data_IF_090500685855
#
_entry.id   IF_090500685855
#
_cell.length_a   1.000
_cell.length_b   1.000
_cell.length_c   1.000
_cell.angle_alpha   90.00
_cell.angle_beta   90.00
_cell.angle_gamma   90.00
#
_symmetry.space_group_name_H-M   'P 1'
#
loop_
_entity.id
_entity.type
_entity.pdbx_description
1 polymer ?
#
# COMPACT_ATOMS: atom_id res chain seq x y z
N UNK A 1 -23.93 -0.26 -9.88
CA UNK A 1 -24.05 -1.36 -8.88
C UNK A 1 -25.43 -0.94 -8.25
N UNK A 2 -26.24 -0.04 -8.42
CA UNK A 2 -27.46 0.31 -7.03
C UNK A 2 -28.37 -0.59 -7.48
N UNK A 3 -28.40 -0.49 -8.70
CA UNK A 3 -30.04 -1.67 -9.28
C UNK A 3 -30.25 -3.09 -8.98
N UNK A 4 -28.98 -3.78 -8.46
CA UNK A 4 -28.46 -5.16 -8.44
C UNK A 4 -28.67 -5.79 -7.61
N UNK A 5 -28.71 -4.44 -6.06
CA UNK A 5 -28.30 -4.55 -5.06
C UNK A 5 -29.36 -4.46 -3.98
N UNK A 6 -29.77 -2.81 -3.63
CA UNK A 6 -30.67 -2.34 -3.58
C UNK A 6 -31.97 -3.93 -2.84
N UNK A 7 -32.49 -3.89 -1.78
CA UNK A 7 -33.30 -4.29 -1.39
C UNK A 7 -33.03 -5.89 -1.50
N UNK A 8 -31.47 -6.62 -1.56
CA UNK A 8 -30.84 -7.73 -1.83
C UNK A 8 -30.34 -8.07 -0.31
N UNK A 9 -30.30 -9.19 -0.29
CA UNK A 9 -29.77 -9.68 1.45
C UNK A 9 -28.33 -9.47 1.27
N UNK A 10 -27.61 -8.57 1.66
CA UNK A 10 -26.04 -8.61 1.88
C UNK A 10 -25.30 -9.77 2.24
N UNK A 11 -26.08 -10.43 3.52
CA UNK A 11 -25.20 -11.79 3.87
C UNK A 11 -24.69 -13.01 2.68
N UNK A 12 -25.71 -12.66 1.65
CA UNK A 12 -25.66 -13.84 0.41
C UNK A 12 -24.04 -13.02 -0.30
N UNK A 13 -23.36 -12.91 -0.13
CA UNK A 13 -22.43 -12.20 -0.68
C UNK A 13 -21.41 -12.49 -1.99
N UNK A 14 -21.29 -13.93 -1.94
CA UNK A 14 -20.85 -14.47 -2.92
C UNK A 14 -22.05 -14.17 -4.32
N UNK A 15 -22.85 -14.34 -3.92
CA UNK A 15 -24.46 -14.00 -5.27
C UNK A 15 -24.45 -12.47 -5.34
N UNK A 16 -24.29 -11.82 -4.08
CA UNK A 16 -24.02 -10.16 -5.00
C UNK A 16 -22.85 -10.14 -5.70
N UNK A 17 -21.47 -10.74 -5.31
CA UNK A 17 -20.32 -10.27 -6.22
C UNK A 17 -20.71 -11.32 -7.78
N UNK A 18 -21.34 -12.53 -7.70
CA UNK A 18 -21.72 -13.06 -8.71
C UNK A 18 -22.81 -11.93 -9.95
N UNK A 19 -23.68 -11.26 -9.28
CA UNK A 19 -24.85 -10.53 -9.61
C UNK A 19 -23.86 -9.24 -10.52
N UNK A 20 -23.09 -8.49 -9.54
CA UNK A 20 -22.07 -7.88 -9.75
C UNK A 20 -21.52 -7.96 -11.28
N UNK A 21 -20.29 -8.80 -11.13
CA UNK A 21 -19.99 -9.80 -11.95
C UNK A 21 -20.65 -9.89 -13.30
N UNK A 22 -21.55 -10.26 -13.40
CA UNK A 22 -22.04 -10.98 -15.03
C UNK A 22 -22.74 -9.52 -15.30
N UNK A 23 -23.11 -8.17 -14.23
CA UNK A 23 -23.57 -7.06 -14.58
C UNK A 23 -22.12 -6.07 -15.61
N UNK A 24 -21.04 -6.67 -15.26
CA UNK A 24 -20.13 -5.78 -15.36
C UNK A 24 -19.04 -7.04 -16.32
N UNK A 25 -19.67 -7.49 -17.43
CA UNK A 25 -18.87 -8.44 -18.36
C UNK A 25 -18.26 -7.85 -19.14
N UNK A 26 -19.08 -6.89 -19.53
CA UNK A 26 -18.39 -5.88 -20.82
C UNK A 26 -17.22 -5.30 -20.26
N UNK A 27 -17.06 -4.85 -19.12
CA UNK A 27 -15.83 -3.75 -18.90
C UNK A 27 -15.70 -4.61 -17.23
N UNK A 28 -14.84 -6.07 -17.05
CA UNK A 28 -14.41 -6.20 -15.77
C UNK A 28 -13.52 -5.77 -15.03
N UNK A 29 -12.46 -4.86 -15.33
CA UNK A 29 -11.40 -4.21 -14.89
C UNK A 29 -11.42 -3.21 -14.47
N UNK A 30 -10.19 -2.05 -14.20
CA UNK A 30 -10.48 -0.92 -14.03
C UNK A 30 -10.94 -0.49 -12.41
N UNK A 31 -11.73 0.57 -13.19
CA UNK A 31 -12.50 0.91 -12.00
C UNK A 31 -13.97 -0.05 -11.68
N UNK A 32 -14.28 -0.96 -12.27
CA UNK A 32 -14.88 -1.72 -12.15
C UNK A 32 -14.82 -2.54 -11.58
N UNK A 33 -13.59 -3.25 -11.22
CA UNK A 33 -12.99 -4.09 -10.71
C UNK A 33 -12.90 -3.41 -9.13
N UNK A 34 -12.41 -2.32 -8.98
CA UNK A 34 -12.40 -1.85 -7.63
C UNK A 34 -13.28 -1.30 -7.33
N UNK A 35 -14.54 -1.08 -8.23
CA UNK A 35 -15.88 -1.03 -6.84
C UNK A 35 -16.62 -2.07 -7.05
N UNK A 36 -16.56 -3.61 -7.83
CA UNK A 36 -16.92 -4.76 -7.23
C UNK A 36 -16.29 -4.89 -5.43
N UNK A 37 -14.71 -4.84 -5.49
CA UNK A 37 -13.55 -5.14 -4.14
C UNK A 37 -14.07 -4.46 -3.21
N UNK A 38 -14.37 -2.75 -3.29
CA UNK A 38 -14.80 -2.46 -2.08
C UNK A 38 -15.82 -2.63 -1.69
N UNK A 39 -16.91 -3.29 -2.63
CA UNK A 39 -18.86 -3.63 -1.91
C UNK A 39 -18.54 -4.96 -1.81
N UNK A 40 -17.83 -6.46 -2.46
CA UNK A 40 -17.06 -7.50 -1.63
C UNK A 40 -16.72 -7.30 -0.22
N UNK A 41 -15.61 -6.26 -0.07
CA UNK A 41 -14.74 -6.57 1.47
C UNK A 41 -16.43 -5.83 2.21
N UNK A 42 -17.32 -5.06 2.09
CA UNK A 42 -18.54 -4.36 2.84
C UNK A 42 -19.57 -5.66 3.09
N UNK A 43 -19.46 -7.02 2.01
CA UNK A 43 -20.60 -7.47 2.40
C UNK A 43 -20.34 -8.98 3.23
N UNK A 44 -18.68 -8.87 2.98
CA UNK A 44 -18.26 -9.82 3.73
C UNK A 44 -17.91 -9.11 5.52
N UNK A 45 -17.84 -8.03 5.80
CA UNK A 45 -17.89 -7.35 6.93
C UNK A 45 -19.54 -7.26 7.57
N UNK A 46 -20.05 -6.79 6.99
CA UNK A 46 -21.67 -7.50 6.51
C UNK A 46 -22.09 -8.50 7.62
N UNK A 47 -21.80 -9.53 6.66
CA UNK A 47 -21.89 -10.83 7.40
C UNK A 47 -21.04 -11.64 8.80
N UNK A 48 -19.93 -11.41 8.52
CA UNK A 48 -19.27 -11.50 9.76
C UNK A 48 -20.37 -10.73 11.09
N UNK A 49 -20.17 -9.37 11.00
CA UNK A 49 -20.88 -8.60 11.76
C UNK A 49 -22.60 -9.51 12.34
N UNK A 50 -23.33 -9.93 11.60
CA UNK A 50 -24.65 -10.33 11.72
C UNK A 50 -24.35 -11.42 12.26
N UNK A 51 -23.35 -12.31 11.94
CA UNK A 51 -22.97 -13.97 13.05
C UNK A 51 -22.33 -13.29 14.38
N UNK A 52 -21.91 -12.27 14.78
CA UNK A 52 -20.95 -11.86 15.67
C UNK A 52 -20.02 -12.77 16.11
N UNK A 53 -19.36 -12.44 14.75
CA UNK A 53 -17.89 -13.15 14.65
C UNK A 53 -17.09 -11.84 13.95
N UNK A 54 -15.35 -12.51 13.79
CA UNK A 54 -14.65 -11.60 12.98
C UNK A 54 -14.45 -12.04 11.70
N UNK A 55 -14.14 -11.40 10.94
CA UNK A 55 -13.63 -11.94 9.47
C UNK A 55 -12.83 -13.19 9.34
N UNK A 56 -11.89 -13.41 10.20
CA UNK A 56 -11.46 -14.28 9.63
C UNK A 56 -11.74 -15.72 10.31
N UNK A 57 -12.93 -15.46 11.24
CA UNK A 57 -13.82 -16.53 11.52
C UNK A 57 -14.07 -17.27 10.65
N UNK A 58 -14.84 -16.51 9.63
CA UNK A 58 -15.78 -16.19 8.43
C UNK A 58 -15.14 -17.23 7.17
N UNK A 59 -13.56 -17.21 7.36
CA UNK A 59 -12.56 -17.76 6.68
C UNK A 59 -11.95 -19.09 7.13
N UNK A 60 -12.63 -19.40 8.53
CA UNK A 60 -11.48 -20.86 8.83
C UNK A 60 -11.24 -20.68 10.32
N UNK A 61 -11.10 -19.05 10.60
CA UNK A 61 -10.62 -18.61 12.26
C UNK A 61 -9.25 -18.29 11.81
N UNK A 62 -8.18 -17.56 12.75
CA UNK A 62 -7.36 -17.01 12.28
C UNK A 62 -6.26 -18.17 12.88
N UNK A 63 -5.44 -18.37 11.56
CA UNK A 63 -4.01 -19.63 11.30
C UNK A 63 -2.94 -18.49 12.17
N UNK A 64 -2.81 -17.89 13.03
CA UNK A 64 -2.10 -16.86 13.78
C UNK A 64 -2.13 -15.96 14.54
N UNK A 65 -1.80 -15.50 15.82
CA UNK A 65 -2.36 -14.45 16.34
C UNK A 65 -1.13 -12.81 16.27
N UNK A 66 -0.52 -12.85 15.11
CA UNK A 66 0.54 -11.97 14.88
C UNK A 66 0.90 -12.10 13.30
N UNK A 67 0.50 -10.73 12.67
CA UNK A 67 1.43 -10.34 11.35
C UNK A 67 2.36 -9.25 11.35
N UNK A 68 3.24 -10.43 10.99
CA UNK A 68 4.83 -9.38 10.52
C UNK A 68 4.36 -8.09 9.56
N UNK A 69 4.43 -7.10 9.82
CA UNK A 69 4.34 -5.84 8.76
C UNK A 69 5.52 -5.24 8.82
N UNK A 70 6.03 -4.24 7.26
CA UNK A 70 7.17 -3.74 7.17
C UNK A 70 6.51 -2.28 7.25
N UNK A 71 7.72 -1.48 7.23
CA UNK A 71 7.20 -0.09 6.67
C UNK A 71 7.47 0.19 5.57
N UNK A 72 6.25 0.46 4.47
CA UNK A 72 5.82 0.28 3.25
C UNK A 72 5.78 2.16 2.76
N UNK A 73 6.50 1.98 2.01
CA UNK A 73 6.88 3.96 1.33
C UNK A 73 7.57 4.26 2.20
N UNK A 74 8.75 3.79 3.28
CA UNK A 74 9.64 4.11 4.45
C UNK A 74 10.04 5.14 3.49
N UNK A 75 9.85 6.71 3.66
CA UNK A 75 10.50 7.76 3.38
C UNK A 75 9.76 8.62 2.23
N UNK A 76 9.25 7.88 1.64
CA UNK A 76 8.51 8.10 0.16
C UNK A 76 7.24 9.19 0.83
N UNK A 77 6.72 8.44 1.54
CA UNK A 77 5.45 9.09 2.33
C UNK A 77 5.74 10.70 3.03
N UNK A 78 6.69 10.76 3.39
CA UNK A 78 7.54 11.44 4.27
C UNK A 78 8.15 12.98 3.17
N UNK A 79 8.69 12.49 2.12
CA UNK A 79 8.94 13.47 1.43
C UNK A 79 7.47 14.35 0.75
N UNK A 80 6.43 13.42 -0.04
CA UNK A 80 5.72 13.75 0.06
C UNK A 80 4.72 14.70 0.68
N UNK A 81 3.81 14.36 1.57
CA UNK A 81 3.26 14.84 3.22
C UNK A 81 3.81 15.17 4.03
N UNK A 82 4.77 15.59 4.36
CA UNK A 82 5.73 16.52 5.93
C UNK A 82 5.03 16.92 6.73
N UNK A 83 3.60 17.89 5.83
CA UNK A 83 3.01 18.51 6.46
C UNK A 83 1.60 17.57 6.73
N UNK A 84 1.13 16.59 6.36
CA UNK A 84 0.15 15.80 7.25
C UNK A 84 0.77 14.98 8.34
N UNK A 85 1.84 14.68 7.51
CA UNK A 85 2.58 13.55 8.82
C UNK A 85 3.23 14.03 9.83
N UNK A 86 4.01 16.01 9.67
CA UNK A 86 4.09 16.14 11.11
C UNK A 86 5.41 15.95 11.36
N UNK A 87 6.32 15.13 10.12
CA UNK A 87 7.56 14.86 10.27
C UNK A 87 8.61 15.76 9.59
N UNK A 88 10.06 15.73 9.86
CA UNK A 88 10.92 16.50 9.80
C UNK A 88 10.96 16.12 7.69
N UNK A 89 11.05 17.20 7.38
CA UNK A 89 11.83 16.90 5.89
C UNK A 89 12.63 15.50 6.09
N UNK A 90 12.89 15.28 4.66
CA UNK A 90 14.14 14.32 4.06
C UNK A 90 15.01 14.96 3.10
N UNK A 91 16.10 16.19 3.35
CA UNK A 91 16.71 16.86 2.33
C UNK A 91 18.07 16.28 2.31
N UNK A 92 18.70 15.59 3.41
CA UNK A 92 20.41 14.73 3.63
C UNK A 92 19.86 13.40 3.62
N UNK A 93 21.05 13.44 3.73
CA UNK A 93 21.57 11.61 3.81
C UNK A 93 21.17 11.41 5.32
N UNK A 94 21.53 11.93 6.06
CA UNK A 94 21.57 11.88 7.64
C UNK A 94 20.23 11.98 8.14
N UNK A 95 19.32 12.68 7.21
CA UNK A 95 17.64 12.18 7.33
C UNK A 95 17.30 10.78 6.89
N UNK A 96 17.94 10.33 6.16
CA UNK A 96 17.71 8.72 6.04
C UNK A 96 18.02 8.15 6.84
N UNK A 97 19.13 8.16 7.41
CA UNK A 97 19.65 7.64 8.67
C UNK A 97 18.71 7.67 9.84
N UNK A 98 18.59 9.13 9.91
CA UNK A 98 17.59 9.06 11.08
C UNK A 98 16.59 8.44 10.75
N UNK A 99 15.90 8.33 9.54
CA UNK A 99 14.85 7.43 9.24
C UNK A 99 14.95 6.16 9.47
N UNK A 100 16.08 5.50 9.26
CA UNK A 100 16.77 4.19 9.12
C UNK A 100 16.69 3.33 10.99
N UNK A 101 17.31 4.75 11.39
CA UNK A 101 17.38 4.35 13.05
C UNK A 101 16.06 4.22 13.85
N UNK A 102 15.18 5.02 13.23
CA UNK A 102 13.64 5.23 13.75
C UNK A 102 12.72 3.82 13.42
N UNK A 103 13.07 3.61 12.29
CA UNK A 103 12.38 2.30 11.60
C UNK A 103 12.76 0.94 12.96
N UNK A 104 13.85 0.83 13.16
CA UNK A 104 14.91 -0.04 14.27
C UNK A 104 13.86 0.37 15.15
N UNK A 105 14.18 1.52 15.62
CA UNK A 105 13.73 2.08 16.99
C UNK A 105 11.99 1.74 17.61
N UNK A 106 11.46 1.82 16.68
CA UNK A 106 9.79 1.79 16.05
C UNK A 106 9.57 -0.08 16.33
N UNK A 107 10.77 -0.77 16.68
CA UNK A 107 10.86 -2.65 16.44
C UNK A 107 10.57 -2.96 15.18
N UNK A 108 10.28 -2.24 13.92
CA UNK A 108 10.28 -2.55 12.20
C UNK A 108 11.03 -3.74 12.18
N UNK A 109 11.55 -4.49 11.86
CA UNK A 109 11.75 -5.66 11.41
C UNK A 109 12.62 -5.69 9.94
N UNK A 110 11.24 -4.77 8.95
CA UNK A 110 11.68 -4.43 7.58
C UNK A 110 11.08 -3.30 7.41
N UNK A 111 11.42 -2.53 5.79
CA UNK A 111 11.12 -1.22 5.21
C UNK A 111 11.54 -1.59 3.83
N UNK A 112 10.88 -1.22 3.39
CA UNK A 112 10.50 -0.84 1.74
C UNK A 112 10.56 0.54 1.49
N UNK A 113 11.62 1.33 0.82
CA UNK A 113 11.45 2.44 0.57
C UNK A 113 11.90 2.24 -1.04
N UNK A 114 11.08 3.43 -1.86
CA UNK A 114 11.74 3.81 -3.14
C UNK A 114 13.01 4.26 -3.47
N UNK A 115 13.84 4.82 -4.47
CA UNK A 115 14.88 5.30 -4.89
C UNK A 115 14.66 6.85 -4.09
N UNK A 116 15.18 7.13 -3.06
CA UNK A 116 14.87 8.18 -2.04
C UNK A 116 16.19 9.24 -2.71
N UNK A 117 15.55 10.24 -2.79
CA UNK A 117 16.46 11.35 -3.83
C UNK A 117 16.27 12.31 -2.54
N UNK A 118 16.96 12.76 -1.90
CA UNK A 118 17.42 13.96 -0.93
C UNK A 118 17.68 15.42 -1.61
N UNK A 119 17.07 16.36 -1.18
CA UNK A 119 17.82 17.63 -1.61
C UNK A 119 16.84 18.38 -0.94
N UNK A 120 17.11 20.24 -1.18
CA UNK A 120 16.22 21.22 -1.33
C UNK A 120 14.32 21.14 -2.42
N UNK A 121 14.31 19.62 -2.88
CA UNK A 121 13.20 19.46 -3.39
C UNK A 121 13.32 18.28 -3.64
N UNK A 122 13.38 17.19 -2.30
CA UNK A 122 13.66 15.77 -2.08
C UNK A 122 12.12 15.22 -3.09
N UNK A 123 12.84 14.47 -3.69
CA UNK A 123 11.55 13.51 -4.46
C UNK A 123 11.96 11.86 -4.61
N UNK A 124 11.59 10.93 -5.16
CA UNK A 124 11.78 10.06 -5.13
C UNK A 124 11.13 8.94 -6.58
N UNK A 125 12.74 8.08 -6.93
CA UNK A 125 12.29 7.47 -8.57
C UNK A 125 11.77 6.12 -7.91
N UNK A 126 11.34 5.36 -9.11
CA UNK A 126 11.43 3.32 -9.09
C UNK A 126 10.00 2.98 -8.37
N UNK A 127 8.61 3.77 -8.05
CA UNK A 127 7.60 3.72 -8.67
C UNK A 127 6.88 3.48 -9.72
N UNK A 128 5.75 1.92 -10.30
CA UNK A 128 5.58 2.57 -11.28
C UNK A 128 4.52 3.35 -11.37
N UNK A 129 3.88 4.11 -12.78
CA UNK A 129 3.09 5.18 -12.52
C UNK A 129 3.93 6.79 -12.31
N UNK A 130 4.18 7.39 -13.60
CA UNK A 130 4.59 8.60 -14.09
C UNK A 130 5.70 9.33 -13.41
N UNK A 131 6.52 9.80 -14.58
CA UNK A 131 7.78 10.30 -14.38
C UNK A 131 8.00 11.11 -16.19
N UNK A 132 8.99 12.21 -16.18
CA UNK A 132 9.10 12.20 -17.55
C UNK A 132 10.21 11.72 -18.19
N UNK A 133 10.27 10.38 -18.65
CA UNK A 133 10.26 9.54 -19.17
C UNK A 133 9.84 7.99 -19.42
N UNK A 134 10.90 7.40 -20.80
CA UNK A 134 9.76 6.39 -21.48
C UNK A 134 9.56 5.62 -20.44
N UNK A 135 8.04 4.40 -20.10
CA UNK A 135 7.92 3.51 -19.46
C UNK A 135 8.42 2.20 -19.82
N UNK A 136 9.81 2.53 -20.48
CA UNK A 136 11.01 1.39 -20.48
C UNK A 136 11.50 0.59 -18.88
N UNK A 137 11.40 1.64 -17.66
CA UNK A 137 12.13 1.17 -16.65
C UNK A 137 13.83 0.90 -16.53
N UNK A 138 14.30 1.67 -17.57
CA UNK A 138 15.71 2.18 -17.83
C UNK A 138 16.05 2.86 -16.21
N UNK A 139 16.70 2.52 -15.40
CA UNK A 139 17.67 3.10 -14.84
C UNK A 139 18.48 3.74 -15.30
N UNK A 140 18.60 5.18 -15.43
CA UNK A 140 20.12 5.83 -15.55
C UNK A 140 20.90 5.54 -14.78
N UNK A 141 22.28 5.17 -15.51
CA UNK A 141 23.51 4.96 -14.85
C UNK A 141 23.63 5.92 -13.64
N UNK A 142 23.77 7.29 -13.24
CA UNK A 142 23.64 7.90 -12.42
C UNK A 142 22.78 7.74 -11.03
N UNK A 143 21.81 6.70 -11.42
CA UNK A 143 21.03 6.42 -10.45
C UNK A 143 20.91 5.46 -8.99
N UNK A 144 22.48 4.55 -10.04
CA UNK A 144 23.01 3.05 -9.64
C UNK A 144 23.57 3.12 -8.46
N UNK A 145 24.37 4.39 -8.26
CA UNK A 145 25.93 4.89 -7.10
C UNK A 145 24.68 6.05 -6.17
N UNK A 146 23.46 5.98 -6.50
CA UNK A 146 22.90 6.74 -5.63
C UNK A 146 22.04 5.75 -4.63
N UNK A 147 21.36 4.75 -5.34
CA UNK A 147 20.98 3.54 -4.74
C UNK A 147 21.32 2.62 -3.64
N UNK A 148 22.48 2.60 -4.07
CA UNK A 148 23.80 1.61 -3.41
C UNK A 148 23.73 2.88 -1.86
N UNK A 149 24.50 4.14 -2.07
CA UNK A 149 24.07 5.06 -1.25
C UNK A 149 23.11 4.84 -0.31
N UNK A 150 21.58 4.28 -0.74
CA UNK A 150 20.41 4.39 0.01
C UNK A 150 20.40 3.07 0.80
N UNK A 151 20.84 2.12 -0.07
CA UNK A 151 20.61 0.60 0.56
C UNK A 151 21.53 0.55 1.82
N UNK A 152 22.84 1.12 1.32
CA UNK A 152 24.06 1.05 2.66
C UNK A 152 23.90 1.97 4.16
N UNK A 153 23.42 3.16 3.94
CA UNK A 153 22.39 3.84 5.00
C UNK A 153 21.71 2.85 5.65
N UNK A 154 20.83 2.25 4.97
CA UNK A 154 19.55 1.34 5.76
C UNK A 154 20.18 0.77 6.54
N UNK A 155 21.45 -0.28 5.51
CA UNK A 155 21.58 -1.28 6.35
C UNK A 155 22.86 -1.05 7.64
N UNK A 156 23.28 0.52 7.40
CA UNK A 156 24.07 0.80 9.06
C UNK A 156 23.50 1.33 9.95
N UNK A 157 22.39 1.82 9.53
CA UNK A 157 21.08 2.10 10.55
C UNK A 157 20.22 1.09 11.37
N UNK A 158 19.79 -0.12 10.68
CA UNK A 158 19.45 -0.82 11.41
C UNK A 158 20.13 -2.05 12.25
#
# INVERSE_FOLDING_TARGET
MKPVLIGKDPCAFEMRFQEMYIGTKASKGGIAAKALAGLDCAFIDIKAKSLNISVAELFGGPTRDKVRVYWSYCGSSRIRHTDILGTPPIETWDDVTRLGKEVKSKGFTALKPNALLPGQSATFGGGSFAGSGTTDQVAPKWLIPHIETLIDIFRDAV
#
